data_IF_523267123408
#
_entry.id   IF_523267123408
#
_cell.length_a   1.000
_cell.length_b   1.000
_cell.length_c   1.000
_cell.angle_alpha   90.00
_cell.angle_beta   90.00
_cell.angle_gamma   90.00
#
_symmetry.space_group_name_H-M   'P 1'
#
loop_
_entity.id
_entity.type
_entity.pdbx_description
1 polymer ?
#
# COMPACT_ATOMS: atom_id res chain seq x y z
N UNK A 1 -16.92 35.85 -5.92
CA UNK A 1 -16.54 35.03 -4.53
C UNK A 1 -15.77 34.05 -5.07
N UNK A 2 -14.26 34.52 -4.78
CA UNK A 2 -13.13 33.32 -4.73
C UNK A 2 -12.89 32.72 -3.84
N UNK A 3 -12.16 31.55 -3.58
CA UNK A 3 -11.94 30.60 -2.88
C UNK A 3 -11.82 30.76 -1.40
N UNK A 4 -12.62 29.59 -0.85
CA UNK A 4 -12.28 28.67 -0.06
C UNK A 4 -12.01 27.09 0.19
N UNK A 5 -12.45 26.36 -0.99
CA UNK A 5 -12.74 24.71 -0.64
C UNK A 5 -11.10 24.15 -2.21
N UNK A 6 -10.46 25.63 -2.25
CA UNK A 6 -9.21 24.80 -3.12
C UNK A 6 -7.56 24.97 -2.67
N UNK A 7 -7.97 26.01 -1.39
CA UNK A 7 -6.87 26.24 -0.15
C UNK A 7 -6.58 24.77 0.76
N UNK A 8 -7.56 24.73 1.31
CA UNK A 8 -7.17 23.21 2.47
C UNK A 8 -6.51 22.10 2.08
N UNK A 9 -6.74 21.73 0.70
CA UNK A 9 -6.17 20.30 0.48
C UNK A 9 -4.63 20.70 0.05
N UNK A 10 -4.76 22.03 -0.64
CA UNK A 10 -2.52 22.08 -0.60
C UNK A 10 -2.09 21.99 0.18
N UNK A 11 -2.55 22.83 1.05
CA UNK A 11 -1.77 23.13 3.00
C UNK A 11 -1.67 21.32 3.62
N UNK A 12 -2.87 20.85 4.08
CA UNK A 12 -2.45 19.23 3.76
C UNK A 12 -1.47 18.29 3.40
N UNK A 13 -1.17 18.68 2.38
CA UNK A 13 -0.72 17.89 1.19
C UNK A 13 1.03 17.87 1.65
N UNK A 14 1.27 19.70 1.63
CA UNK A 14 2.49 20.58 2.08
C UNK A 14 3.00 19.98 3.55
N UNK A 15 2.00 20.06 4.54
CA UNK A 15 2.50 19.91 5.84
C UNK A 15 2.90 18.39 6.08
N UNK A 16 1.88 17.25 5.46
CA UNK A 16 2.29 16.35 5.62
C UNK A 16 3.73 16.12 4.58
N UNK A 17 4.25 16.32 3.48
CA UNK A 17 5.41 16.25 2.85
C UNK A 17 6.23 16.50 3.64
N UNK A 18 6.29 17.83 4.29
CA UNK A 18 7.45 18.51 5.11
C UNK A 18 7.25 17.87 6.57
N UNK A 19 6.85 17.34 7.13
CA UNK A 19 6.42 16.34 8.27
C UNK A 19 7.41 15.24 7.61
N UNK A 20 7.19 14.33 7.18
CA UNK A 20 7.56 13.47 6.51
C UNK A 20 8.86 13.29 5.41
N UNK A 21 10.07 14.83 4.83
CA UNK A 21 10.83 14.78 5.26
C UNK A 21 11.85 15.28 6.09
N UNK A 22 11.31 15.45 7.61
CA UNK A 22 11.85 15.83 8.33
C UNK A 22 11.91 14.47 9.20
N UNK A 23 11.41 13.67 8.94
CA UNK A 23 11.71 12.06 9.31
C UNK A 23 12.35 11.14 8.67
N UNK A 24 12.61 11.39 7.29
CA UNK A 24 13.75 10.87 6.96
C UNK A 24 15.18 10.74 6.95
N UNK A 25 15.57 11.81 7.30
CA UNK A 25 17.31 12.08 7.45
C UNK A 25 18.19 11.72 9.07
N UNK A 26 17.40 11.35 9.95
CA UNK A 26 17.49 10.97 11.29
C UNK A 26 17.77 9.57 11.91
N UNK A 27 17.23 8.35 11.44
CA UNK A 27 17.00 7.22 11.97
C UNK A 27 17.30 6.51 10.01
N UNK A 28 17.70 5.45 10.52
CA UNK A 28 17.74 4.30 9.36
C UNK A 28 16.35 3.55 8.95
N UNK A 29 16.24 3.27 7.92
CA UNK A 29 15.07 3.09 7.29
C UNK A 29 14.16 3.72 6.31
N UNK A 30 12.92 3.96 5.85
CA UNK A 30 11.93 4.26 4.77
C UNK A 30 10.99 3.70 4.80
N UNK A 31 10.05 4.95 4.35
CA UNK A 31 8.99 4.92 4.00
C UNK A 31 8.33 4.15 2.54
N UNK A 32 7.44 3.61 2.43
CA UNK A 32 6.91 3.81 0.99
C UNK A 32 5.28 3.74 1.66
N UNK A 33 5.13 4.88 0.28
CA UNK A 33 2.89 4.81 -0.04
C UNK A 33 2.48 3.79 -1.29
N UNK A 34 2.42 2.67 -0.46
CA UNK A 34 1.89 1.67 -1.94
C UNK A 34 0.04 2.08 -2.59
N UNK A 35 0.50 2.02 -3.17
CA UNK A 35 -1.24 1.92 -3.94
C UNK A 35 -1.06 -0.06 -4.39
N UNK A 36 -2.50 -0.69 -4.04
CA UNK A 36 -2.77 -1.84 -4.51
C UNK A 36 -4.07 -1.49 -4.81
N UNK A 37 -4.27 -1.74 -6.76
CA UNK A 37 -5.52 -1.60 -7.38
C UNK A 37 -5.79 -2.68 -8.15
N UNK A 38 -6.53 -2.67 -9.26
CA UNK A 38 -6.75 -3.52 -10.17
C UNK A 38 -8.32 -3.61 -11.05
N UNK A 39 -8.06 -3.83 -12.32
CA UNK A 39 -8.96 -3.73 -13.09
C UNK A 39 -10.29 -4.04 -12.80
N UNK A 40 -10.12 -5.86 -12.10
CA UNK A 40 -11.53 -6.41 -11.68
C UNK A 40 -11.29 -7.08 -10.67
N UNK A 41 -12.00 -7.24 -9.63
CA UNK A 41 -11.71 -8.28 -8.91
C UNK A 41 -13.10 -9.53 -8.76
N UNK A 42 -13.17 -10.45 -7.91
CA UNK A 42 -14.12 -11.61 -7.82
C UNK A 42 -14.21 -12.15 -6.47
N UNK A 43 -15.03 -12.52 -5.82
CA UNK A 43 -14.74 -13.21 -4.59
C UNK A 43 -15.55 -14.21 -4.50
N UNK A 44 -15.25 -15.48 -4.52
CA UNK A 44 -15.58 -17.24 -4.38
C UNK A 44 -15.80 -17.20 -3.18
N UNK A 45 -16.73 -17.82 -3.18
CA UNK A 45 -17.58 -17.75 -1.34
C UNK A 45 -18.08 -17.28 -0.38
N UNK A 46 -18.38 -16.44 -0.92
CA UNK A 46 -19.10 -15.32 -0.02
C UNK A 46 -20.42 -15.77 -0.72
N UNK A 47 -21.48 -16.63 0.27
CA UNK A 47 -22.93 -16.88 0.41
C UNK A 47 -23.94 -16.06 0.42
N UNK A 48 -23.72 -14.98 -0.30
CA UNK A 48 -24.29 -13.44 -0.69
C UNK A 48 -24.74 -13.75 -1.60
N UNK A 49 -25.60 -13.98 -2.33
CA UNK A 49 -27.03 -14.31 -3.21
C UNK A 49 -26.64 -13.27 -4.55
N UNK A 50 -25.65 -12.60 -4.86
CA UNK A 50 -25.63 -11.60 -6.02
C UNK A 50 -24.33 -12.29 -6.85
N UNK A 51 -24.60 -12.75 -8.33
CA UNK A 51 -23.85 -13.20 -9.30
C UNK A 51 -22.71 -12.44 -8.97
N UNK A 52 -21.53 -13.84 -9.36
CA UNK A 52 -20.46 -12.95 -9.72
C UNK A 52 -20.22 -11.33 -10.37
N UNK A 53 -20.38 -10.22 -9.46
CA UNK A 53 -19.82 -8.78 -10.09
C UNK A 53 -18.56 -8.36 -10.08
N UNK A 54 -17.81 -8.12 -11.44
CA UNK A 54 -16.79 -7.70 -11.30
C UNK A 54 -16.97 -6.60 -10.55
N UNK A 55 -15.90 -6.19 -9.17
CA UNK A 55 -16.19 -5.07 -8.37
C UNK A 55 -14.69 -4.83 -8.00
N UNK A 56 -14.62 -3.49 -7.72
CA UNK A 56 -12.98 -2.68 -7.76
C UNK A 56 -13.06 -3.25 -5.61
N UNK A 57 -11.46 -3.16 -5.63
CA UNK A 57 -11.00 -4.00 -4.46
C UNK A 57 -11.14 -2.66 -3.45
N UNK A 58 -11.38 -1.76 -3.65
CA UNK A 58 -12.20 -0.71 -2.47
C UNK A 58 -13.04 -0.83 -2.42
N UNK A 59 -13.74 -1.27 -3.12
CA UNK A 59 -15.81 -1.70 -2.99
C UNK A 59 -16.00 -3.11 -1.92
N UNK A 60 -15.25 -3.97 -2.67
CA UNK A 60 -15.00 -4.75 -1.72
C UNK A 60 -14.42 -4.81 0.27
N UNK A 61 -13.54 -3.81 0.30
CA UNK A 61 -12.94 -3.57 1.11
C UNK A 61 -13.94 -2.40 2.06
N UNK A 62 -14.70 -1.99 1.46
CA UNK A 62 -15.61 -1.13 2.04
C UNK A 62 -17.08 -1.78 2.15
N UNK A 63 -17.12 -2.43 1.76
CA UNK A 63 -18.87 -3.18 2.04
C UNK A 63 -18.94 -4.34 2.52
N UNK A 64 -17.76 -5.14 2.69
CA UNK A 64 -17.58 -6.19 3.69
C UNK A 64 -17.02 -6.35 4.83
N UNK A 65 -17.59 -6.19 6.15
CA UNK A 65 -16.75 -6.12 7.20
C UNK A 65 -15.80 -7.18 7.37
N UNK A 66 -16.40 -8.58 7.08
CA UNK A 66 -15.14 -9.53 7.24
C UNK A 66 -14.13 -9.68 6.61
N UNK A 67 -14.47 -9.54 5.10
CA UNK A 67 -13.71 -9.36 4.06
C UNK A 67 -12.70 -8.59 4.08
N UNK A 68 -12.49 -7.26 4.46
CA UNK A 68 -12.10 -6.03 4.96
C UNK A 68 -10.84 -6.39 6.16
N UNK A 69 -11.12 -7.43 6.90
CA UNK A 69 -10.52 -7.50 8.17
C UNK A 69 -9.25 -9.11 6.90
N UNK A 70 -10.14 -10.18 6.56
CA UNK A 70 -9.01 -10.70 6.40
C UNK A 70 -8.12 -9.77 4.97
N UNK A 71 -8.73 -9.06 4.12
CA UNK A 71 -7.77 -8.53 3.03
C UNK A 71 -6.63 -7.31 3.71
N UNK A 72 -7.16 -6.68 5.01
CA UNK A 72 -6.08 -6.69 5.94
C UNK A 72 -4.87 -7.49 6.44
N UNK A 73 -4.93 -8.47 6.48
CA UNK A 73 -4.30 -10.00 6.49
C UNK A 73 -3.31 -9.79 5.54
N UNK A 74 -4.45 -10.33 4.19
CA UNK A 74 -3.32 -10.67 3.32
C UNK A 74 -2.29 -9.53 2.40
N UNK A 75 -3.12 -8.16 2.46
CA UNK A 75 -1.81 -6.97 1.94
C UNK A 75 -1.06 -7.14 2.90
N UNK A 76 -1.11 -7.30 4.52
CA UNK A 76 -0.07 -7.44 5.52
C UNK A 76 1.13 -8.73 5.36
N UNK A 77 0.44 -9.38 4.70
CA UNK A 77 1.44 -10.84 4.50
C UNK A 77 1.87 -10.77 2.51
N UNK A 78 1.79 -9.88 2.15
CA UNK A 78 1.97 -9.50 0.83
C UNK A 78 3.09 -8.42 0.72
N UNK A 79 3.30 -7.71 1.63
CA UNK A 79 4.00 -6.63 2.09
C UNK A 79 4.94 -7.15 3.07
N UNK A 80 5.12 -8.41 3.07
CA UNK A 80 6.24 -9.27 4.18
C UNK A 80 5.72 -9.63 5.29
N UNK A 81 4.47 -9.68 5.58
CA UNK A 81 3.82 -9.74 6.60
C UNK A 81 4.90 -9.13 8.49
N UNK A 82 4.07 -9.81 10.00
CA UNK A 82 4.72 -9.34 10.80
C UNK A 82 6.55 -9.84 10.91
N UNK A 83 7.19 -8.44 11.31
CA UNK A 83 8.77 -8.44 11.34
C UNK A 83 9.11 -7.23 12.11
N UNK A 84 9.82 -7.19 13.23
CA UNK A 84 10.44 -6.12 13.68
C UNK A 84 11.18 -4.97 13.04
N UNK A 85 11.47 -5.07 11.96
CA UNK A 85 11.94 -4.63 11.09
C UNK A 85 11.01 -3.64 9.88
N UNK A 86 10.07 -3.64 10.22
CA UNK A 86 8.70 -3.12 9.31
C UNK A 86 7.75 -3.22 10.27
N UNK A 87 7.05 -2.23 9.46
CA UNK A 87 5.46 -1.51 9.89
C UNK A 87 4.28 -1.48 9.05
N UNK A 88 3.55 -2.46 9.11
CA UNK A 88 2.39 -1.81 7.88
C UNK A 88 1.30 -1.20 8.62
N UNK A 89 1.44 -0.32 7.78
CA UNK A 89 0.14 1.12 8.31
C UNK A 89 -1.24 0.66 8.12
N UNK A 90 -2.16 1.23 8.41
CA UNK A 90 -3.57 1.05 8.61
C UNK A 90 -3.87 0.76 6.73
N UNK A 91 -4.93 0.63 6.08
CA UNK A 91 -5.40 0.56 5.02
C UNK A 91 -6.28 1.83 4.78
N UNK A 92 -6.63 2.53 3.93
CA UNK A 92 -7.19 3.72 4.10
C UNK A 92 -8.46 3.33 2.79
N UNK A 93 -9.83 3.30 3.26
CA UNK A 93 -10.51 1.97 2.74
C UNK A 93 -11.40 2.95 1.09
N UNK A 94 -10.90 4.06 0.81
CA UNK A 94 -11.29 4.54 -0.41
C UNK A 94 -10.46 3.66 -1.59
N UNK A 95 -9.34 3.89 -1.53
CA UNK A 95 -8.41 3.63 -1.92
C UNK A 95 -7.19 2.15 -1.28
N UNK A 96 -7.25 1.47 -1.47
CA UNK A 96 -5.90 0.41 -0.58
C UNK A 96 -4.25 0.64 -0.93
N UNK A 97 -4.19 2.38 -0.51
CA UNK A 97 -3.35 3.22 0.01
C UNK A 97 -2.64 2.54 1.47
N UNK A 98 -1.18 1.93 1.54
CA UNK A 98 -0.83 1.41 2.53
C UNK A 98 0.34 2.40 3.26
N UNK A 99 0.80 2.11 3.88
CA UNK A 99 2.07 2.79 4.55
C UNK A 99 2.94 1.68 5.01
N UNK A 100 3.92 1.81 4.06
CA UNK A 100 4.88 0.45 4.86
C UNK A 100 6.43 1.22 5.26
N UNK A 101 6.50 1.39 6.75
CA UNK A 101 7.51 1.73 7.24
C UNK A 101 8.67 0.72 7.28
N UNK A 102 9.80 0.81 7.18
CA UNK A 102 11.28 0.04 7.25
C UNK A 102 11.76 1.08 8.60
N UNK A 103 12.10 0.18 9.30
CA UNK A 103 13.07 0.80 10.19
C UNK A 103 14.30 0.74 10.07
N UNK A 104 14.97 -0.48 9.34
CA UNK A 104 16.73 -0.38 8.71
C UNK A 104 17.05 -0.21 7.53
N UNK A 105 18.13 0.43 6.97
CA UNK A 105 18.12 0.77 5.46
C UNK A 105 18.00 -0.50 4.92
N UNK A 106 18.54 -1.71 5.52
CA UNK A 106 18.55 -3.15 4.70
C UNK A 106 17.71 -3.85 4.38
N UNK A 107 16.45 -3.35 5.40
CA UNK A 107 15.61 -3.76 4.98
C UNK A 107 14.15 -2.91 3.64
N UNK A 108 14.92 -1.65 4.23
CA UNK A 108 14.20 -0.65 2.80
C UNK A 108 14.78 -1.29 1.25
N UNK A 109 15.78 -1.45 1.29
CA UNK A 109 16.69 -1.93 0.17
C UNK A 109 15.78 -2.86 -0.37
N UNK A 110 15.84 -4.12 0.31
CA UNK A 110 15.25 -5.63 0.05
C UNK A 110 13.56 -4.91 -0.37
N UNK A 111 12.81 -4.38 0.53
CA UNK A 111 11.73 -4.20 -0.07
C UNK A 111 11.56 -3.86 -1.81
N UNK A 112 12.48 -2.46 -1.90
CA UNK A 112 12.81 -2.09 -3.03
C UNK A 112 13.45 -3.14 -4.08
N UNK A 113 13.95 -3.65 -3.45
CA UNK A 113 14.27 -5.04 -4.58
C UNK A 113 13.22 -6.26 -5.03
N UNK A 114 12.63 -6.18 -4.01
CA UNK A 114 11.33 -7.24 -4.45
C UNK A 114 10.16 -6.12 -5.11
N UNK A 115 9.78 -5.05 -5.03
CA UNK A 115 8.89 -4.38 -5.63
C UNK A 115 9.51 -4.22 -6.99
N UNK A 116 10.99 -3.92 -7.84
CA UNK A 116 11.62 -4.04 -8.77
C UNK A 116 11.38 -5.49 -9.43
N UNK A 117 11.74 -6.34 -8.43
CA UNK A 117 11.29 -7.88 -9.22
C UNK A 117 10.28 -8.36 -9.27
N UNK A 118 9.23 -7.65 -9.05
CA UNK A 118 7.51 -8.41 -8.77
C UNK A 118 7.25 -8.85 -7.70
N UNK A 119 8.22 -9.57 -6.93
CA UNK A 119 7.71 -10.09 -5.93
C UNK A 119 6.61 -10.03 -5.22
N UNK A 120 6.94 -8.37 -4.58
CA UNK A 120 5.75 -7.99 -3.75
C UNK A 120 4.31 -8.13 -4.41
N UNK A 121 4.21 -8.35 -5.86
CA UNK A 121 2.79 -7.95 -6.79
C UNK A 121 2.33 -9.71 -6.77
N UNK A 122 3.86 -10.94 -6.83
CA UNK A 122 2.94 -12.05 -6.80
C UNK A 122 2.54 -12.58 -5.08
N UNK A 123 3.42 -12.05 -4.47
CA UNK A 123 2.59 -11.96 -3.02
C UNK A 123 1.68 -11.68 -2.52
N UNK A 124 1.10 -10.43 -3.09
CA UNK A 124 -0.38 -9.79 -3.13
C UNK A 124 -1.13 -10.73 -3.70
N UNK A 125 -1.06 -10.69 -4.93
CA UNK A 125 -1.88 -11.96 -5.87
C UNK A 125 -2.44 -12.56 -4.84
N UNK A 126 -1.28 -13.86 -4.98
CA UNK A 126 -1.44 -14.95 -3.70
C UNK A 126 -2.04 -15.03 -2.55
N UNK A 127 -1.89 -13.84 -1.87
CA UNK A 127 -2.30 -13.59 -1.07
C UNK A 127 -3.63 -13.27 -0.84
N UNK A 128 -4.40 -12.44 -2.33
CA UNK A 128 -5.77 -12.51 -2.23
C UNK A 128 -6.44 -13.27 -2.63
N UNK A 129 -6.07 -14.12 -3.77
CA UNK A 129 -6.34 -15.84 -3.95
C UNK A 129 -6.78 -16.60 -2.70
N UNK A 130 -5.66 -16.78 -1.61
CA UNK A 130 -5.47 -17.72 -0.72
C UNK A 130 -6.95 -17.01 0.47
N UNK A 131 -7.16 -15.85 0.10
CA UNK A 131 -8.89 -14.90 0.79
C UNK A 131 -9.70 -15.36 0.24
N UNK A 132 -10.12 -16.43 -1.34
CA UNK A 132 -11.07 -16.16 -2.01
C UNK A 132 -11.11 -14.82 -2.72
N UNK A 133 -10.23 -13.88 -3.09
CA UNK A 133 -10.21 -13.16 -4.17
C UNK A 133 -9.53 -13.54 -5.29
N UNK A 134 -10.06 -13.26 -6.24
CA UNK A 134 -9.26 -13.36 -7.66
C UNK A 134 -9.25 -12.03 -8.08
N UNK A 135 -8.43 -11.70 -8.82
CA UNK A 135 -7.75 -9.87 -9.50
C UNK A 135 -7.20 -10.18 -11.11
N UNK A 136 -7.70 -9.40 -11.38
CA UNK A 136 -7.27 -9.30 -13.02
C UNK A 136 -6.54 -7.82 -13.08
N UNK A 137 -5.41 -7.89 -13.87
CA UNK A 137 -4.89 -6.40 -13.79
C UNK A 137 -4.09 -6.12 -12.44
N UNK A 138 -4.01 -6.80 -11.50
CA UNK A 138 -3.22 -6.29 -10.19
C UNK A 138 -2.28 -5.39 -10.45
N UNK A 139 -2.34 -4.27 -10.14
CA UNK A 139 -0.99 -3.66 -9.87
C UNK A 139 -0.88 -3.17 -8.49
N UNK A 140 0.82 -3.17 -8.46
CA UNK A 140 1.43 -2.54 -6.83
C UNK A 140 2.14 -1.48 -7.41
N UNK A 141 1.95 -0.04 -6.52
CA UNK A 141 2.44 1.22 -7.23
C UNK A 141 3.28 1.74 -5.95
N UNK A 142 4.10 2.19 -5.82
CA UNK A 142 5.10 3.23 -5.21
C UNK A 142 4.36 4.95 -5.44
N UNK A 143 3.87 5.35 -4.83
CA UNK A 143 3.45 6.37 -4.45
C UNK A 143 4.19 7.47 -4.81
N UNK A 144 4.95 7.60 -3.66
CA UNK A 144 6.21 8.74 -3.40
C UNK A 144 7.79 7.99 -3.86
N UNK A 145 7.90 7.56 -5.24
CA UNK A 145 8.68 7.17 -5.89
C UNK A 145 10.07 8.02 -6.14
N UNK A 146 9.82 9.30 -5.79
CA UNK A 146 10.74 10.19 -5.91
C UNK A 146 11.60 10.11 -4.50
N UNK A 147 11.08 10.07 -3.19
CA UNK A 147 11.42 9.97 -2.29
C UNK A 147 12.03 8.85 -1.44
N UNK A 148 10.94 8.32 -2.59
CA UNK A 148 12.31 6.47 -2.56
C UNK A 148 13.73 6.72 -3.15
N UNK A 149 13.71 6.81 -4.54
CA UNK A 149 14.69 7.37 -5.15
C UNK A 149 15.69 8.14 -3.99
N UNK A 150 15.67 9.25 -3.88
CA UNK A 150 16.53 9.91 -3.11
C UNK A 150 16.93 9.48 -1.69
N UNK A 151 15.97 8.36 -1.35
CA UNK A 151 16.65 7.85 0.25
C UNK A 151 17.54 6.75 -0.35
N UNK A 152 16.97 5.70 -1.73
CA UNK A 152 18.21 4.70 -1.98
C UNK A 152 19.56 5.33 -2.11
N UNK A 153 19.57 6.72 -2.43
CA UNK A 153 21.09 7.43 -3.07
C UNK A 153 21.70 7.51 -1.74
N UNK A 154 21.16 8.81 -0.77
CA UNK A 154 21.72 8.67 0.61
C UNK A 154 22.09 7.44 1.21
N UNK A 155 21.25 6.39 1.16
CA UNK A 155 21.86 5.14 1.80
C UNK A 155 23.31 4.84 1.03
N UNK A 156 23.27 4.54 0.10
CA UNK A 156 24.69 4.35 -0.96
C UNK A 156 25.82 5.38 -0.86
N UNK A 157 25.51 6.78 -0.53
CA UNK A 157 26.45 7.70 -0.59
C UNK A 157 27.23 7.77 1.65
N UNK A 158 26.22 6.97 2.70
CA UNK A 158 26.84 6.28 3.39
C UNK A 158 27.87 5.15 3.64
#
# INVERSE_FOLDING_TARGET
MADQFSAVGRTAQGVAHEAFRATVSGSGGGKFLIDISCDRAVVKDVLVAVSATAVTLSAIYAGYKLLSQKMDGAVNRGLGGERDDQQVGAIEPRCLHVRLHCFTDKRFLEVLEDYDSGRIKDRVKKEFSDIGIEVEGLTVKIENWEEVKQRKLTIWER
#
